data_IF_000619664470
#
_entry.id   IF_000619664470
#
_cell.length_a   1.000
_cell.length_b   1.000
_cell.length_c   1.000
_cell.angle_alpha   90.00
_cell.angle_beta   90.00
_cell.angle_gamma   90.00
#
_symmetry.space_group_name_H-M   'P 1'
#
loop_
_entity.id
_entity.type
_entity.pdbx_description
1 polymer ?
#
# COMPACT_ATOMS: atom_id res chain seq x y z
N UNK A 1 1.13 -15.24 3.07
CA UNK A 1 0.22 -15.32 2.34
C UNK A 1 -0.51 -16.65 3.19
N UNK A 2 -0.03 -17.63 3.61
CA UNK A 2 -0.89 -18.17 4.02
C UNK A 2 -2.07 -17.89 5.09
N UNK A 3 -1.52 -17.32 6.46
CA UNK A 3 -2.46 -16.62 6.93
C UNK A 3 -3.81 -15.78 6.56
N UNK A 4 -3.27 -15.33 5.45
CA UNK A 4 -4.29 -14.28 4.33
C UNK A 4 -5.45 -15.27 3.43
N UNK A 5 -4.71 -16.16 2.85
CA UNK A 5 -5.50 -17.37 2.44
C UNK A 5 -6.43 -18.42 3.42
N UNK A 6 -5.73 -19.18 4.26
CA UNK A 6 -6.45 -19.15 5.83
C UNK A 6 -7.93 -18.57 6.09
N UNK A 7 -7.82 -16.69 6.19
CA UNK A 7 -8.83 -15.96 6.71
C UNK A 7 -9.52 -15.97 5.56
N UNK A 8 -9.16 -15.92 4.49
CA UNK A 8 -10.51 -15.45 3.19
C UNK A 8 -11.34 -17.00 2.99
N UNK A 9 -10.57 -17.60 3.00
CA UNK A 9 -11.43 -19.49 2.50
C UNK A 9 -12.19 -19.69 4.00
N UNK A 10 -11.95 -19.45 5.20
CA UNK A 10 -12.28 -19.25 6.77
C UNK A 10 -13.54 -18.71 6.69
N UNK A 11 -13.61 -17.49 6.21
CA UNK A 11 -14.51 -16.26 6.57
C UNK A 11 -15.31 -15.10 5.12
N UNK A 12 -14.54 -15.61 4.15
CA UNK A 12 -15.07 -15.13 3.11
C UNK A 12 -15.21 -16.09 2.26
N UNK A 13 -15.75 -17.17 2.15
CA UNK A 13 -16.02 -18.09 1.07
C UNK A 13 -16.56 -17.93 -0.35
N UNK A 14 -17.17 -16.43 -0.20
CA UNK A 14 -17.82 -15.97 -2.01
C UNK A 14 -16.35 -15.43 -2.11
N UNK A 15 -15.57 -15.45 -1.73
CA UNK A 15 -14.60 -14.57 -2.73
C UNK A 15 -13.83 -15.76 -3.45
N UNK A 16 -13.78 -15.83 -4.74
CA UNK A 16 -13.34 -16.69 -5.74
C UNK A 16 -12.47 -16.31 -7.04
N UNK A 17 -12.01 -14.96 -5.82
CA UNK A 17 -10.76 -14.44 -7.42
C UNK A 17 -9.33 -14.59 -6.53
N UNK A 18 -8.19 -15.39 -7.84
CA UNK A 18 -6.84 -15.48 -7.26
C UNK A 18 -5.82 -14.71 -7.06
N UNK A 19 -5.63 -15.17 -5.85
CA UNK A 19 -4.49 -14.11 -4.86
C UNK A 19 -3.18 -14.39 -6.18
N UNK A 20 -2.76 -13.29 -6.77
CA UNK A 20 -1.39 -13.01 -7.07
C UNK A 20 0.11 -12.81 -6.26
N UNK A 21 0.86 -13.56 -6.19
CA UNK A 21 1.94 -13.52 -5.73
C UNK A 21 3.20 -13.25 -6.82
N UNK A 22 4.04 -12.87 -6.46
CA UNK A 22 5.70 -12.70 -6.94
C UNK A 22 6.56 -11.80 -5.81
N UNK A 23 7.82 -12.65 -6.24
CA UNK A 23 9.12 -11.91 -5.42
C UNK A 23 9.27 -11.04 -6.65
N UNK A 24 9.76 -9.83 -6.17
CA UNK A 24 10.49 -8.90 -6.81
C UNK A 24 11.67 -8.22 -5.83
N UNK A 25 12.66 -8.13 -6.91
CA UNK A 25 14.00 -7.65 -6.66
C UNK A 25 14.10 -6.19 -5.40
N UNK A 26 14.92 -6.23 -4.76
CA UNK A 26 14.90 -4.54 -4.39
C UNK A 26 15.01 -3.35 -5.10
N UNK A 27 14.75 -2.34 -5.41
CA UNK A 27 15.29 -0.69 -6.06
C UNK A 27 16.02 -0.02 -4.84
N UNK A 28 16.06 0.90 -5.20
CA UNK A 28 16.74 2.59 -4.40
C UNK A 28 15.91 3.14 -4.66
N UNK A 29 14.64 3.56 -5.28
CA UNK A 29 13.52 4.73 -5.42
C UNK A 29 12.99 4.96 -4.12
N UNK A 30 13.13 5.84 -3.66
CA UNK A 30 12.58 6.86 -2.33
C UNK A 30 10.77 5.92 -1.45
N UNK A 31 10.14 5.82 -2.56
CA UNK A 31 8.76 5.85 -2.68
C UNK A 31 8.68 4.23 -2.83
N UNK A 32 9.25 3.19 -3.32
CA UNK A 32 9.08 2.24 -3.79
C UNK A 32 8.64 1.12 -2.63
N UNK A 33 8.20 0.49 -2.77
CA UNK A 33 7.61 -0.99 -1.45
C UNK A 33 9.04 -1.50 -1.45
N UNK A 34 9.85 -1.85 -2.68
CA UNK A 34 10.64 -2.81 -2.62
C UNK A 34 11.79 -2.06 -2.27
N UNK A 35 12.41 -0.71 -1.83
CA UNK A 35 13.38 0.07 -1.37
C UNK A 35 14.43 -0.23 -0.32
N UNK A 36 14.12 -1.94 0.13
CA UNK A 36 14.70 -2.26 1.41
C UNK A 36 15.21 -3.61 1.37
N UNK A 37 14.84 -4.31 0.58
CA UNK A 37 15.68 -5.82 0.29
C UNK A 37 14.20 -6.21 -0.82
N UNK A 38 14.35 -7.64 -0.87
CA UNK A 38 13.97 -8.76 -1.55
C UNK A 38 12.35 -8.59 -0.83
N UNK A 39 11.36 -8.60 -1.44
CA UNK A 39 10.12 -8.45 -1.08
C UNK A 39 8.79 -9.35 -1.82
N UNK A 40 8.01 -10.08 -0.87
CA UNK A 40 6.81 -10.54 -2.23
C UNK A 40 5.97 -9.60 -2.23
N UNK A 41 5.60 -9.10 -3.03
CA UNK A 41 4.22 -8.51 -3.14
C UNK A 41 3.32 -9.52 -3.94
N UNK A 42 2.40 -8.99 -2.77
CA UNK A 42 0.79 -9.98 -2.90
C UNK A 42 -0.53 -8.93 -2.62
N UNK A 43 -1.37 -9.78 -3.99
CA UNK A 43 -2.68 -8.87 -4.23
C UNK A 43 -3.76 -10.16 -3.78
N UNK A 44 -4.74 -9.37 -3.24
CA UNK A 44 -6.42 -9.60 -3.11
C UNK A 44 -7.07 -9.09 -3.96
N UNK A 45 -8.10 -9.54 -4.29
CA UNK A 45 -9.04 -8.76 -5.10
C UNK A 45 -10.44 -9.41 -4.78
N UNK A 46 -11.44 -8.67 -5.42
CA UNK A 46 -12.61 -8.86 -5.31
C UNK A 46 -13.79 -8.18 -6.68
N UNK A 47 -14.61 -9.09 -7.20
CA UNK A 47 -15.26 -8.07 -8.50
C UNK A 47 -15.54 -6.62 -7.72
N UNK A 48 -15.28 -5.74 -8.86
CA UNK A 48 -15.63 -4.21 -8.55
C UNK A 48 -17.12 -3.58 -7.79
N UNK A 49 -18.23 -4.51 -8.23
CA UNK A 49 -19.26 -4.15 -7.89
C UNK A 49 -19.97 -4.72 -6.05
N UNK A 50 -18.57 -5.85 -5.49
CA UNK A 50 -18.73 -6.18 -4.63
C UNK A 50 -18.31 -5.36 -3.39
N UNK A 51 -18.65 -6.50 -2.07
CA UNK A 51 -18.45 -5.77 -0.96
C UNK A 51 -16.71 -5.80 -0.60
N UNK A 52 -15.79 -4.71 -0.81
CA UNK A 52 -14.17 -4.56 -0.22
C UNK A 52 -13.42 -4.26 1.13
N UNK A 53 -14.51 -3.53 1.78
CA UNK A 53 -14.29 -3.29 3.01
C UNK A 53 -13.20 -4.17 3.77
N UNK A 54 -13.81 -5.27 3.59
CA UNK A 54 -13.42 -6.39 4.48
C UNK A 54 -11.54 -6.71 4.08
N UNK A 55 -11.40 -5.89 2.60
CA UNK A 55 -9.62 -6.12 2.18
C UNK A 55 -8.64 -5.13 3.38
N UNK A 56 -9.68 -4.06 3.65
CA UNK A 56 -9.06 -3.52 4.65
C UNK A 56 -9.15 -3.74 6.34
N UNK A 57 -10.00 -4.20 6.60
CA UNK A 57 -10.56 -4.29 7.89
C UNK A 57 -10.21 -5.67 8.80
N UNK A 58 -10.28 -6.63 7.83
CA UNK A 58 -9.66 -7.88 7.93
C UNK A 58 -8.25 -8.27 7.19
N UNK A 59 -8.02 -8.03 6.20
CA UNK A 59 -6.84 -8.27 5.24
C UNK A 59 -5.57 -7.60 5.23
N UNK A 60 -5.87 -6.36 5.10
CA UNK A 60 -4.76 -5.30 5.45
C UNK A 60 -4.32 -5.11 7.16
N UNK A 61 -4.31 -5.33 8.18
CA UNK A 61 -4.22 -5.47 9.61
C UNK A 61 -3.13 -6.81 9.40
N UNK A 62 -3.38 -7.68 8.22
CA UNK A 62 -2.37 -9.14 8.68
C UNK A 62 -0.92 -8.79 8.21
N UNK A 63 -1.03 -7.76 6.68
CA UNK A 63 -0.03 -7.24 5.83
C UNK A 63 1.02 -6.30 6.38
N UNK A 64 0.22 -5.35 7.60
CA UNK A 64 0.55 -4.38 8.13
C UNK A 64 1.69 -5.23 9.58
N UNK A 65 1.10 -6.12 10.44
CA UNK A 65 1.75 -6.95 11.34
C UNK A 65 3.13 -7.07 10.99
N UNK A 66 3.32 -7.77 9.24
CA UNK A 66 4.40 -8.37 8.67
C UNK A 66 5.34 -7.10 7.86
N UNK A 67 5.38 -5.56 8.41
CA UNK A 67 5.82 -4.83 7.43
C UNK A 67 5.34 -4.40 6.10
N UNK A 68 4.37 -4.95 5.75
CA UNK A 68 3.37 -4.58 4.84
C UNK A 68 3.33 -3.44 3.76
N UNK A 69 4.05 -3.10 2.93
CA UNK A 69 4.13 -1.41 2.12
C UNK A 69 2.36 -1.59 1.55
N UNK A 70 1.56 -0.60 1.15
CA UNK A 70 1.01 -0.51 0.40
C UNK A 70 1.36 -0.29 -1.60
N UNK A 71 0.42 -0.92 -2.65
CA UNK A 71 1.34 -0.70 -4.16
C UNK A 71 0.67 0.46 -4.02
N UNK A 72 1.23 1.26 -4.46
CA UNK A 72 0.93 2.97 -4.91
C UNK A 72 -0.33 3.08 -5.59
N UNK A 73 -0.49 1.85 -6.66
CA UNK A 73 -1.58 1.85 -7.92
C UNK A 73 -2.81 0.97 -7.68
N UNK A 74 -2.49 0.93 -6.12
CA UNK A 74 -4.37 0.27 -5.62
C UNK A 74 -4.84 0.66 -4.33
N UNK A 75 -5.81 0.65 -3.97
CA UNK A 75 -6.02 1.32 -2.65
C UNK A 75 -5.97 0.67 -1.22
N UNK A 76 -6.02 1.87 -0.30
CA UNK A 76 -4.80 1.62 0.94
C UNK A 76 -5.05 2.43 1.51
N UNK A 77 -5.14 2.21 3.28
CA UNK A 77 -5.78 3.20 4.37
C UNK A 77 -4.35 3.57 4.94
N UNK A 78 -3.28 3.65 4.12
CA UNK A 78 -2.19 4.46 4.86
C UNK A 78 -1.95 6.06 4.74
N UNK A 79 -2.10 6.76 6.05
CA UNK A 79 -1.76 7.91 5.97
C UNK A 79 -0.41 8.74 6.41
N UNK A 80 -0.06 9.98 6.16
CA UNK A 80 0.86 10.59 6.24
C UNK A 80 1.68 9.82 7.81
N UNK A 81 1.74 9.25 8.81
CA UNK A 81 2.30 8.89 9.73
C UNK A 81 2.45 7.47 9.28
N UNK A 82 1.62 6.45 8.51
CA UNK A 82 1.92 5.53 8.16
C UNK A 82 3.04 5.34 7.25
N UNK A 83 3.12 6.15 6.38
CA UNK A 83 4.03 6.05 5.48
C UNK A 83 5.38 6.78 5.73
N UNK A 84 5.93 7.74 6.35
CA UNK A 84 6.88 7.68 7.27
C UNK A 84 7.61 7.01 8.49
N UNK A 85 6.45 6.01 8.72
CA UNK A 85 6.99 5.01 9.21
C UNK A 85 7.65 3.69 8.40
N UNK A 86 7.35 3.68 7.40
CA UNK A 86 7.63 2.33 6.36
C UNK A 86 8.32 2.82 5.30
N UNK A 87 8.84 4.21 5.09
CA UNK A 87 9.56 4.92 3.96
C UNK A 87 10.74 5.91 4.58
N UNK A 88 11.91 5.07 4.92
CA UNK A 88 12.60 6.03 5.87
C UNK A 88 13.15 7.50 4.70
N UNK A 89 12.92 7.84 3.69
CA UNK A 89 13.29 9.12 2.97
C UNK A 89 11.55 9.50 2.23
N UNK A 90 10.69 9.08 2.66
CA UNK A 90 9.57 9.90 2.65
C UNK A 90 9.46 11.46 3.14
N UNK A 91 10.04 12.07 4.23
CA UNK A 91 10.01 13.27 4.42
C UNK A 91 10.92 14.13 3.55
N UNK A 92 12.05 13.16 3.13
CA UNK A 92 13.03 13.70 1.80
C UNK A 92 12.86 13.64 0.39
N UNK A 93 11.95 13.15 0.18
CA UNK A 93 11.24 13.08 -0.98
C UNK A 93 9.75 13.85 -0.96
N UNK A 94 9.09 14.29 -0.06
CA UNK A 94 7.78 15.12 0.61
C UNK A 94 8.55 16.50 0.05
N UNK A 95 9.73 16.98 1.00
CA UNK A 95 10.53 17.95 0.40
C UNK A 95 11.01 18.47 -0.81
N UNK A 96 11.68 17.57 -1.14
CA UNK A 96 11.77 17.69 -2.81
C UNK A 96 10.49 17.83 -3.88
N UNK A 97 9.54 16.95 -3.37
CA UNK A 97 8.34 17.23 -4.14
C UNK A 97 8.02 18.67 -4.00
N UNK A 98 7.99 19.71 -3.07
CA UNK A 98 7.30 20.83 -2.54
C UNK A 98 8.27 21.66 -3.14
N UNK A 99 9.55 21.46 -3.16
CA UNK A 99 10.79 22.24 -4.27
C UNK A 99 10.51 22.40 -6.19
N UNK A 100 9.57 21.09 -6.63
CA UNK A 100 9.71 20.77 -7.50
C UNK A 100 8.34 21.63 -8.22
N UNK A 101 7.28 21.33 -7.23
CA UNK A 101 5.79 21.62 -7.46
C UNK A 101 5.44 22.46 -6.31
N UNK A 102 6.01 23.50 -6.32
CA UNK A 102 5.50 25.01 -5.08
C UNK A 102 3.87 24.86 -4.58
N UNK A 103 3.35 24.93 -5.98
CA UNK A 103 1.95 25.03 -5.80
C UNK A 103 0.87 23.88 -5.58
N UNK A 104 1.38 22.47 -5.51
CA UNK A 104 1.06 21.08 -5.74
C UNK A 104 0.22 20.98 -6.77
N UNK A 105 0.57 21.05 -8.03
CA UNK A 105 -0.43 21.20 -9.29
C UNK A 105 -0.77 19.78 -9.78
N UNK A 106 0.59 18.71 -8.92
CA UNK A 106 0.46 17.28 -9.36
C UNK A 106 0.15 16.71 -8.31
N UNK A 107 -0.85 17.23 -7.52
CA UNK A 107 -1.15 16.12 -6.26
C UNK A 107 -2.68 16.03 -6.30
N UNK A 108 -3.36 15.24 -6.43
CA UNK A 108 -4.84 14.70 -6.37
C UNK A 108 -4.61 14.49 -4.41
N UNK A 109 -6.25 15.01 -4.15
CA UNK A 109 -6.71 15.03 -2.70
C UNK A 109 -5.38 14.05 -1.71
N UNK A 110 -5.96 12.45 -1.91
CA UNK A 110 -4.89 11.58 -1.58
C UNK A 110 -3.65 12.04 -1.24
N UNK A 111 -2.97 12.28 -2.16
CA UNK A 111 -1.43 12.44 -2.23
C UNK A 111 -1.21 14.52 -1.51
N UNK A 112 -2.53 14.99 -1.59
CA UNK A 112 -2.51 16.66 -0.51
C UNK A 112 -2.15 16.15 0.93
N UNK A 113 -3.21 15.28 1.43
CA UNK A 113 -3.29 14.88 2.80
C UNK A 113 -2.25 14.17 3.53
N UNK A 114 -1.31 13.13 2.15
CA UNK A 114 -0.57 12.33 2.51
C UNK A 114 0.64 13.18 2.91
N UNK A 115 0.74 14.01 1.67
CA UNK A 115 2.02 15.25 2.00
C UNK A 115 2.24 16.11 2.83
N UNK A 116 0.78 16.42 3.59
CA UNK A 116 0.39 18.01 4.08
C UNK A 116 0.40 19.17 3.10
N UNK A 117 0.13 19.11 2.15
CA UNK A 117 0.14 20.18 1.07
C UNK A 117 -1.31 20.98 1.20
N UNK A 118 -1.17 22.01 1.48
CA UNK A 118 -2.43 23.12 1.08
C UNK A 118 -2.67 23.10 -0.57
#
# INVERSE_FOLDING_TARGET
>A
LEEVRAHIEKNRPGVFFPFECRMVAPDTAWLSPFNDGPRMSIAVHTHAPDEYEFLFTEIEPIFRRRGGRPHWGKLNRFDAKDMRAVYPQFEAFAKLRATLDPAGRLLNPYLRDLFGAA
#
